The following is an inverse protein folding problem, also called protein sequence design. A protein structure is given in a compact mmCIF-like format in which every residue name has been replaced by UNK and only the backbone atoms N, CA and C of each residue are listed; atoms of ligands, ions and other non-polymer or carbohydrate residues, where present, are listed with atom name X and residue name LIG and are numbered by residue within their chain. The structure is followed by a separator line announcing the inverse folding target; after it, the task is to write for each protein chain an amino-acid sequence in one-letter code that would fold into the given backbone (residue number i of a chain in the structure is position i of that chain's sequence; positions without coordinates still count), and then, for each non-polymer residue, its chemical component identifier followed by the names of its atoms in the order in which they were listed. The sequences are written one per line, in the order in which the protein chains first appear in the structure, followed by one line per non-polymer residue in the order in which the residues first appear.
data_IF_706035548920
#
_entry.id   IF_706035548920
#
_cell.length_a   1.000
_cell.length_b   1.000
_cell.length_c   1.000
_cell.angle_alpha   90.00
_cell.angle_beta   90.00
_cell.angle_gamma   90.00
#
_symmetry.space_group_name_H-M   'P 1'
#
loop_
_entity.id
_entity.type
_entity.pdbx_description
1 polymer ?
#
# COMPACT_ATOMS: atom_id res chain seq x y z
N UNK A 1 35.92 49.11 38.15
CA UNK A 1 35.70 47.75 37.85
C UNK A 1 34.26 47.38 38.44
N UNK A 2 33.24 47.31 37.72
CA UNK A 2 31.83 46.40 37.76
C UNK A 2 31.87 44.97 37.47
N UNK A 3 32.12 44.12 38.19
CA UNK A 3 31.25 42.93 37.38
C UNK A 3 30.72 42.25 37.65
N UNK A 4 29.76 42.62 36.34
CA UNK A 4 28.65 41.51 35.73
C UNK A 4 28.87 40.15 35.99
N UNK A 5 27.26 39.27 37.02
CA UNK A 5 27.09 37.76 37.10
C UNK A 5 26.70 37.71 35.66
N UNK A 6 27.21 36.99 34.92
CA UNK A 6 26.12 36.12 34.10
C UNK A 6 25.84 35.12 34.06
N UNK A 7 24.79 34.62 35.08
CA UNK A 7 24.05 33.02 34.81
C UNK A 7 23.61 32.50 33.88
N UNK A 8 24.29 31.84 32.96
CA UNK A 8 24.20 30.60 32.18
C UNK A 8 23.42 29.52 32.16
N UNK A 9 22.14 29.45 31.75
CA UNK A 9 21.42 28.56 32.25
C UNK A 9 21.28 27.10 31.13
N UNK A 10 22.55 25.93 31.21
CA UNK A 10 22.41 24.99 30.19
C UNK A 10 21.27 24.30 30.30
N UNK A 11 20.15 24.99 29.08
CA UNK A 11 18.87 23.27 29.15
C UNK A 11 19.44 22.22 28.28
N UNK A 12 20.01 20.98 29.48
CA UNK A 12 20.38 19.79 28.22
C UNK A 12 18.74 19.15 27.70
N UNK A 13 18.50 19.38 26.37
CA UNK A 13 17.30 18.57 26.10
C UNK A 13 17.76 17.13 25.94
N UNK A 14 17.37 16.30 26.43
CA UNK A 14 17.87 14.76 26.45
C UNK A 14 16.66 14.72 24.93
N UNK A 15 17.48 14.57 24.05
CA UNK A 15 16.65 13.63 22.43
C UNK A 15 16.77 12.05 22.48
N UNK A 16 15.76 11.49 23.90
CA UNK A 16 15.23 10.28 23.01
C UNK A 16 14.76 9.96 21.93
N UNK A 17 16.09 9.51 21.52
CA UNK A 17 15.91 8.30 19.71
C UNK A 17 15.62 7.35 20.60
N UNK A 18 13.99 7.15 21.15
CA UNK A 18 13.44 5.88 20.57
C UNK A 18 13.48 5.39 19.43
N UNK A 19 14.23 3.92 19.55
CA UNK A 19 14.10 3.01 18.27
C UNK A 19 12.59 3.17 17.94
N UNK A 20 12.06 3.62 16.81
CA UNK A 20 10.38 3.25 16.22
C UNK A 20 10.76 1.65 16.10
N UNK A 21 9.87 0.98 16.60
CA UNK A 21 9.69 -0.54 16.07
C UNK A 21 9.00 0.33 14.46
N UNK A 22 9.68 -0.68 13.79
CA UNK A 22 8.69 -0.38 12.06
C UNK A 22 7.52 -0.30 12.14
N UNK A 23 6.44 0.54 12.57
CA UNK A 23 4.96 0.28 12.36
C UNK A 23 4.08 -0.31 11.21
N UNK A 24 3.41 -1.29 11.21
CA UNK A 24 3.08 -1.90 10.43
C UNK A 24 1.58 -1.27 9.84
N UNK A 25 1.20 -1.09 8.91
CA UNK A 25 0.15 -0.79 8.15
C UNK A 25 -0.29 -1.47 6.97
N UNK A 26 -1.82 -2.27 7.37
CA UNK A 26 -2.68 -2.47 6.14
C UNK A 26 -3.80 -2.19 5.66
N UNK A 27 -4.28 -2.28 4.64
CA UNK A 27 -5.42 -1.73 3.95
C UNK A 27 -5.90 -3.01 2.99
N UNK A 28 -7.31 -3.63 2.85
CA UNK A 28 -7.54 -4.50 1.69
C UNK A 28 -9.19 -3.65 1.44
N UNK A 29 -9.67 -4.14 0.70
CA UNK A 29 -11.22 -3.97 0.06
C UNK A 29 -11.95 -5.26 0.59
N UNK A 30 -11.53 -6.18 0.90
CA UNK A 30 -12.71 -7.32 1.08
C UNK A 30 -11.86 -8.42 2.09
N UNK A 31 -12.98 -8.39 3.02
CA UNK A 31 -12.16 -9.99 4.05
C UNK A 31 -11.50 -9.43 5.29
N UNK A 32 -10.94 -10.35 5.95
CA UNK A 32 -9.92 -9.77 6.67
C UNK A 32 -10.72 -9.77 8.22
N UNK A 33 -11.67 -10.43 8.44
CA UNK A 33 -12.14 -10.91 9.62
C UNK A 33 -11.66 -12.58 9.80
N UNK A 34 -11.13 -13.10 10.75
CA UNK A 34 -10.70 -14.24 11.33
C UNK A 34 -12.52 -15.24 11.27
N UNK A 35 -12.29 -15.84 10.18
CA UNK A 35 -13.15 -17.44 9.97
C UNK A 35 -13.70 -16.79 8.78
N UNK A 36 -13.76 -15.94 7.80
CA UNK A 36 -14.05 -15.80 6.87
C UNK A 36 -13.62 -16.71 5.18
N UNK A 37 -12.20 -17.13 5.58
CA UNK A 37 -11.37 -18.12 4.60
C UNK A 37 -10.88 -17.08 3.80
N UNK A 38 -10.80 -15.91 3.27
CA UNK A 38 -10.01 -15.12 2.70
C UNK A 38 -8.68 -14.36 2.80
N UNK A 39 -8.51 -13.37 2.12
CA UNK A 39 -7.20 -12.54 2.24
C UNK A 39 -6.86 -12.24 3.93
N UNK A 40 -5.97 -12.74 4.69
CA UNK A 40 -5.20 -12.13 5.70
C UNK A 40 -4.48 -11.87 5.63
N UNK A 41 -3.96 -10.22 6.02
CA UNK A 41 -2.62 -9.80 6.19
C UNK A 41 -1.75 -9.54 7.54
N UNK A 42 -0.80 -9.06 7.49
CA UNK A 42 -0.03 -9.33 8.67
C UNK A 42 1.66 -9.29 8.37
N UNK A 43 2.42 -9.68 9.16
CA UNK A 43 3.72 -9.94 9.79
C UNK A 43 4.52 -10.85 9.90
N UNK A 44 5.15 -11.95 9.07
CA UNK A 44 6.37 -12.40 9.51
C UNK A 44 7.57 -12.31 9.73
N UNK A 45 8.30 -12.33 10.44
CA UNK A 45 9.62 -11.93 11.28
C UNK A 45 10.27 -10.38 10.86
N UNK A 46 8.95 -9.72 10.92
CA UNK A 46 9.08 -8.38 10.92
C UNK A 46 8.63 -8.34 9.47
N UNK A 47 8.34 -8.69 8.89
CA UNK A 47 8.27 -8.23 7.35
C UNK A 47 7.01 -8.48 6.86
N UNK A 48 6.27 -7.45 6.25
CA UNK A 48 5.26 -7.86 5.44
C UNK A 48 5.09 -8.66 4.89
N UNK A 49 3.60 -9.63 5.34
CA UNK A 49 3.63 -10.87 4.90
C UNK A 49 1.84 -10.91 4.59
N UNK A 50 1.52 -12.04 3.44
CA UNK A 50 0.16 -12.60 3.54
C UNK A 50 -0.49 -13.87 3.75
N UNK A 51 -1.22 -14.10 3.88
CA UNK A 51 -2.46 -15.42 4.07
C UNK A 51 -3.60 -15.48 3.35
N UNK A 52 -4.01 -16.49 3.44
CA UNK A 52 -5.47 -16.98 3.13
C UNK A 52 -6.19 -17.67 4.73
N UNK A 53 -6.92 -16.77 5.64
CA UNK A 53 -7.91 -16.98 6.81
C UNK A 53 -8.08 -18.68 6.77
N UNK A 54 -7.56 -19.52 8.12
CA UNK A 54 -7.50 -20.61 8.30
C UNK A 54 -6.77 -21.62 7.17
N UNK A 55 -5.99 -21.44 5.83
CA UNK A 55 -5.19 -21.97 5.50
C UNK A 55 -3.46 -21.92 6.04
N UNK A 56 -2.43 -22.74 6.15
CA UNK A 56 -1.62 -23.21 6.41
C UNK A 56 -1.03 -22.90 4.79
N UNK A 57 0.19 -22.08 5.23
CA UNK A 57 1.06 -21.79 3.47
C UNK A 57 2.50 -21.71 4.64
N UNK A 58 3.09 -22.74 3.65
CA UNK A 58 4.13 -23.00 4.34
C UNK A 58 4.58 -23.38 5.57
N UNK A 59 3.46 -24.16 6.43
CA UNK A 59 3.37 -24.19 7.87
C UNK A 59 3.20 -23.05 8.52
N UNK A 60 2.64 -21.82 7.75
CA UNK A 60 2.31 -21.00 8.89
C UNK A 60 1.28 -20.06 8.08
N UNK A 61 0.76 -18.96 9.48
CA UNK A 61 -0.85 -18.73 8.91
C UNK A 61 -0.07 -17.50 7.95
N UNK A 62 0.74 -17.07 7.66
CA UNK A 62 1.21 -15.89 6.83
C UNK A 62 2.09 -16.36 5.99
N UNK A 63 2.79 -16.05 5.06
CA UNK A 63 3.97 -16.10 4.50
C UNK A 63 4.55 -14.46 4.13
N UNK A 64 5.83 -14.34 4.42
CA UNK A 64 6.30 -13.15 3.75
C UNK A 64 6.43 -13.20 2.21
N UNK A 65 5.66 -11.72 2.23
CA UNK A 65 6.04 -11.46 0.68
C UNK A 65 8.04 -11.44 0.21
N UNK A 66 8.34 -10.81 1.14
CA UNK A 66 10.08 -10.90 0.69
C UNK A 66 11.04 -12.27 1.06
N UNK A 67 10.60 -13.07 2.34
CA UNK A 67 11.09 -14.02 2.27
C UNK A 67 10.86 -15.35 1.28
N UNK A 68 9.61 -15.22 1.27
CA UNK A 68 8.73 -16.74 0.44
C UNK A 68 8.13 -16.38 -0.84
N UNK A 69 7.56 -15.02 -0.93
CA UNK A 69 6.70 -15.36 -2.16
C UNK A 69 7.77 -14.51 -3.29
N UNK A 70 8.55 -13.87 -3.36
CA UNK A 70 9.91 -13.03 -3.83
C UNK A 70 10.34 -14.14 -4.69
N UNK A 71 10.47 -15.46 -4.14
CA UNK A 71 11.12 -16.79 -4.73
C UNK A 71 10.50 -17.34 -6.18
N UNK A 72 9.56 -16.95 -6.26
CA UNK A 72 8.63 -17.46 -7.29
C UNK A 72 9.26 -16.27 -8.77
N UNK A 73 9.93 -15.40 -8.59
CA UNK A 73 9.55 -14.48 -9.46
C UNK A 73 8.89 -14.03 -10.15
N UNK A 74 9.18 -12.51 -10.31
CA UNK A 74 8.34 -11.85 -10.63
C UNK A 74 8.79 -11.76 -12.27
N UNK A 75 7.42 -10.99 -13.32
CA UNK A 75 7.84 -10.66 -14.93
C UNK A 75 8.36 -9.60 -15.20
N UNK A 76 7.94 -9.04 -16.18
CA UNK A 76 8.25 -7.73 -16.62
C UNK A 76 8.41 -6.70 -15.96
N UNK A 77 7.40 -6.48 -15.71
CA UNK A 77 6.65 -5.02 -14.58
C UNK A 77 6.86 -4.87 -13.34
N UNK A 78 7.74 -6.25 -13.16
CA UNK A 78 8.03 -6.66 -11.53
C UNK A 78 6.78 -6.80 -10.64
N UNK A 79 5.79 -8.01 -11.24
CA UNK A 79 4.87 -8.39 -11.10
C UNK A 79 4.53 -9.84 -10.47
N UNK A 80 4.42 -9.97 -9.15
CA UNK A 80 4.21 -11.79 -8.69
C UNK A 80 3.37 -12.38 -9.20
N UNK A 81 2.65 -13.17 -9.92
CA UNK A 81 1.84 -13.93 -9.70
C UNK A 81 2.02 -15.28 -9.37
N UNK A 82 0.73 -15.83 -8.83
CA UNK A 82 1.09 -17.33 -7.93
C UNK A 82 -0.23 -17.24 -8.02
N UNK A 83 -0.69 -18.42 -8.45
CA UNK A 83 -1.96 -19.60 -8.32
C UNK A 83 -1.39 -20.38 -7.11
N UNK A 84 -2.40 -20.65 -5.99
CA UNK A 84 -2.38 -21.58 -5.24
C UNK A 84 -2.23 -23.23 -6.23
N UNK A 85 -2.84 -23.53 -6.96
CA UNK A 85 -2.15 -24.60 -7.71
C UNK A 85 -1.09 -24.26 -8.16
N UNK A 86 -0.22 -23.83 -8.21
CA UNK A 86 1.13 -23.22 -9.10
C UNK A 86 1.93 -24.11 -7.69
N UNK A 87 1.76 -24.14 -6.52
CA UNK A 87 2.33 -24.95 -5.23
C UNK A 87 1.78 -26.14 -4.85
N UNK A 88 2.56 -26.92 -4.71
CA UNK A 88 2.04 -28.42 -4.35
C UNK A 88 1.56 -28.18 -3.11
N UNK A 89 0.49 -28.73 -3.14
CA UNK A 89 -0.05 -28.73 -1.56
C UNK A 89 -0.83 -27.29 -0.87
N UNK A 90 -0.54 -26.76 -1.76
CA UNK A 90 -1.32 -25.04 -1.52
C UNK A 90 -2.33 -24.65 -2.44
N UNK A 91 -3.00 -25.50 -3.24
CA UNK A 91 -4.81 -25.47 -4.16
C UNK A 91 -5.53 -24.17 -3.82
N UNK A 92 -5.16 -24.03 -1.84
CA UNK A 92 -6.37 -23.21 -1.69
C UNK A 92 -5.81 -21.84 -1.25
N UNK A 93 -4.76 -20.95 -1.27
CA UNK A 93 -3.98 -20.15 -1.11
C UNK A 93 -4.80 -19.36 -1.93
N UNK A 94 -5.82 -19.46 -3.04
CA UNK A 94 -6.10 -18.52 -4.04
C UNK A 94 -5.36 -17.92 -5.38
N UNK A 95 -5.27 -17.01 -6.22
CA UNK A 95 -4.45 -16.52 -6.97
C UNK A 95 -4.01 -15.32 -6.41
N UNK A 96 -2.99 -14.41 -6.93
CA UNK A 96 -2.16 -13.49 -6.14
C UNK A 96 -1.47 -12.95 -7.10
N UNK A 97 -1.98 -11.71 -7.48
CA UNK A 97 -1.48 -10.75 -8.56
C UNK A 97 -0.89 -9.50 -7.83
N UNK A 98 0.93 -9.25 -6.89
CA UNK A 98 1.49 -8.16 -6.34
C UNK A 98 2.90 -8.17 -6.97
N UNK A 99 2.71 -6.80 -6.28
CA UNK A 99 4.54 -6.12 -6.40
C UNK A 99 4.65 -4.92 -5.14
N UNK A 100 5.92 -5.34 -5.07
CA UNK A 100 6.70 -4.48 -4.13
C UNK A 100 6.97 -2.85 -5.04
N UNK A 101 6.79 -2.14 -3.32
CA UNK A 101 7.16 -0.61 -3.78
C UNK A 101 8.60 -0.42 -3.86
N UNK A 102 9.30 -0.12 -5.09
CA UNK A 102 10.84 0.41 -4.80
C UNK A 102 11.32 -1.17 -4.06
N UNK A 103 12.07 -0.62 -3.22
CA UNK A 103 12.91 -1.31 -2.89
C UNK A 103 12.50 -2.03 -1.06
N UNK A 104 11.53 -1.01 -0.90
CA UNK A 104 11.27 -0.85 0.53
C UNK A 104 10.54 -2.34 0.66
N UNK A 105 10.01 -3.04 2.34
CA UNK A 105 9.15 -4.06 2.34
C UNK A 105 7.62 -3.44 2.39
N UNK A 106 6.88 -2.90 1.36
CA UNK A 106 5.72 -1.94 0.94
C UNK A 106 5.44 -2.72 -0.24
N UNK A 107 4.16 -3.33 -0.08
CA UNK A 107 3.14 -4.06 -1.19
C UNK A 107 2.27 -3.87 -1.51
N UNK A 108 1.57 -3.84 -2.53
CA UNK A 108 0.34 -3.80 -2.92
C UNK A 108 -0.36 -4.79 -4.30
N UNK A 109 -1.42 -5.17 -3.78
CA UNK A 109 -1.46 -6.36 -4.87
C UNK A 109 -3.23 -6.96 -5.15
N UNK A 110 -3.70 -7.54 -5.85
CA UNK A 110 -4.93 -8.21 -5.96
C UNK A 110 -4.81 -9.89 -5.34
N UNK A 111 -6.12 -10.39 -4.83
CA UNK A 111 -6.28 -11.62 -4.62
C UNK A 111 -7.24 -11.98 -4.91
N UNK A 112 -7.59 -13.18 -4.94
CA UNK A 112 -8.59 -14.13 -5.11
C UNK A 112 -8.94 -15.63 -5.00
N UNK A 113 -9.93 -16.54 -4.49
CA UNK A 113 -10.12 -17.50 -4.65
C UNK A 113 -9.52 -18.13 -6.15
N UNK A 114 -8.98 -19.28 -5.79
CA UNK A 114 -8.76 -19.91 -7.12
C UNK A 114 -10.50 -20.53 -7.79
N UNK A 115 -10.46 -20.55 -9.30
CA UNK A 115 -11.56 -21.33 -9.25
C UNK A 115 -11.22 -22.85 -10.02
N UNK A 116 -11.43 -23.66 -8.79
CA UNK A 116 -11.13 -24.92 -8.97
C UNK A 116 -9.64 -25.55 -8.50
N UNK A 117 -8.98 -25.89 -9.81
CA UNK A 117 -7.40 -25.94 -9.39
C UNK A 117 -6.93 -25.06 -11.14
N UNK A 118 -7.50 -24.31 -11.69
CA UNK A 118 -7.52 -23.83 -12.96
C UNK A 118 -6.50 -22.66 -12.83
N UNK A 119 -6.04 -21.84 -12.10
CA UNK A 119 -5.34 -20.64 -12.12
C UNK A 119 -5.89 -19.46 -12.16
N UNK A 120 -7.24 -19.74 -12.71
CA UNK A 120 -8.36 -18.49 -13.06
C UNK A 120 -8.71 -18.29 -11.28
N UNK A 121 -9.14 -16.76 -11.32
CA UNK A 121 -9.86 -16.04 -10.08
C UNK A 121 -11.16 -16.37 -10.43
N UNK A 122 -11.66 -16.05 -9.51
CA UNK A 122 -13.08 -16.10 -8.64
C UNK A 122 -13.72 -14.64 -8.68
N UNK A 123 -14.13 -14.13 -9.72
CA UNK A 123 -14.55 -12.52 -9.50
C UNK A 123 -15.74 -12.39 -8.57
N UNK A 124 -15.93 -13.27 -7.60
CA UNK A 124 -16.54 -12.86 -6.85
C UNK A 124 -16.13 -12.92 -5.35
N UNK A 125 -14.29 -13.29 -5.25
CA UNK A 125 -13.74 -12.58 -4.23
C UNK A 125 -12.66 -12.12 -4.17
N UNK A 126 -12.89 -11.04 -5.46
CA UNK A 126 -11.81 -10.03 -5.99
C UNK A 126 -11.84 -9.27 -4.48
N UNK A 127 -10.63 -9.30 -3.95
CA UNK A 127 -9.78 -8.38 -3.24
C UNK A 127 -8.26 -7.54 -3.27
N UNK A 128 -8.36 -6.21 -3.33
CA UNK A 128 -7.48 -5.48 -3.50
C UNK A 128 -6.47 -5.13 -2.51
N UNK A 129 -5.38 -5.16 -1.97
CA UNK A 129 -4.79 -4.92 -1.14
C UNK A 129 -3.40 -3.73 -0.82
N UNK A 130 -3.15 -3.28 -0.06
CA UNK A 130 -1.56 -2.83 0.58
C UNK A 130 -1.45 -3.30 1.96
N UNK A 131 -0.02 -3.64 2.13
CA UNK A 131 0.81 -3.73 3.32
C UNK A 131 2.03 -3.08 3.51
N UNK A 132 2.20 -2.96 4.07
CA UNK A 132 3.87 -2.40 4.37
C UNK A 132 4.73 -2.07 5.93
N UNK A 133 5.64 -2.44 5.93
CA UNK A 133 6.66 -1.60 7.46
C UNK A 133 7.06 0.02 7.15
N UNK A 134 7.24 0.40 8.61
CA UNK A 134 7.84 1.97 8.78
C UNK A 134 6.89 2.54 7.85
N UNK A 135 5.04 2.41 8.59
CA UNK A 135 4.37 3.53 8.43
C UNK A 135 4.95 4.89 8.56
N UNK A 136 4.68 5.77 7.94
CA UNK A 136 4.56 7.14 8.70
C UNK A 136 3.03 7.41 9.36
N UNK A 137 3.86 7.95 10.61
CA UNK A 137 3.13 8.31 11.38
C UNK A 137 2.68 10.19 11.69
N UNK A 138 3.29 10.79 10.65
CA UNK A 138 2.98 12.14 10.18
C UNK A 138 3.74 12.38 9.27
N UNK A 139 3.57 13.36 8.52
CA UNK A 139 4.27 14.18 7.47
C UNK A 139 5.50 14.99 7.79
N UNK A 140 6.54 14.59 7.42
CA UNK A 140 8.10 15.17 8.01
C UNK A 140 7.79 17.07 7.71
N UNK A 141 7.93 17.24 8.90
CA UNK A 141 8.17 18.59 8.67
C UNK A 141 9.18 19.44 7.67
N UNK A 142 10.31 18.37 6.93
CA UNK A 142 10.77 18.85 6.23
C UNK A 142 9.92 18.88 4.42
N UNK A 143 8.57 18.15 4.80
CA UNK A 143 8.02 18.49 3.46
C UNK A 143 6.98 19.26 3.88
N UNK A 144 7.06 19.79 4.84
CA UNK A 144 5.33 20.86 4.78
C UNK A 144 5.19 22.04 3.64
N UNK A 145 4.75 22.07 2.79
CA UNK A 145 4.07 22.77 1.63
C UNK A 145 4.80 22.38 0.57
N UNK A 146 5.47 21.26 0.72
CA UNK A 146 6.39 20.41 -1.00
C UNK A 146 5.48 19.88 -1.70
N UNK A 147 5.62 19.93 -2.86
CA UNK A 147 5.16 19.07 -4.28
C UNK A 147 6.14 18.25 -4.63
N UNK A 148 5.68 17.07 -4.40
CA UNK A 148 6.30 15.57 -5.10
C UNK A 148 5.77 14.65 -5.87
N UNK A 149 6.50 14.13 -6.58
CA UNK A 149 5.85 13.52 -7.84
C UNK A 149 6.22 12.28 -7.35
N UNK A 150 5.95 11.00 -7.42
CA UNK A 150 5.95 9.60 -7.47
C UNK A 150 5.34 8.86 -8.47
N UNK A 151 6.74 8.04 -8.97
CA UNK A 151 6.18 7.37 -9.99
C UNK A 151 5.24 5.66 -9.28
N UNK A 152 4.16 5.61 -9.90
CA UNK A 152 3.09 4.73 -9.08
C UNK A 152 2.81 3.71 -10.23
N UNK A 153 2.42 2.62 -9.47
CA UNK A 153 1.95 1.85 -10.02
C UNK A 153 0.71 0.53 -10.18
N UNK A 154 -0.05 0.23 -10.44
CA UNK A 154 -1.71 -0.26 -10.16
C UNK A 154 -1.54 -1.39 -10.55
N UNK A 155 -2.33 -2.35 -9.92
CA UNK A 155 -2.64 -3.57 -10.34
C UNK A 155 -4.40 -3.55 -9.69
N UNK A 156 -5.27 -3.64 -10.96
CA UNK A 156 -6.51 -4.41 -11.07
C UNK A 156 -6.79 -5.77 -11.73
N UNK A 157 -7.24 -6.75 -11.15
CA UNK A 157 -7.68 -8.28 -11.39
C UNK A 157 -6.59 -8.81 -12.21
N UNK A 158 -5.01 -8.67 -12.03
CA UNK A 158 -4.33 -9.28 -12.86
C UNK A 158 -3.62 -8.34 -14.02
N UNK A 159 -4.32 -6.93 -14.17
CA UNK A 159 -4.07 -6.05 -15.00
C UNK A 159 -3.12 -4.89 -14.56
N UNK A 160 -1.97 -4.52 -15.09
CA UNK A 160 -1.12 -3.67 -14.98
C UNK A 160 -1.00 -2.27 -15.09
N UNK A 161 -1.12 -1.53 -14.42
CA UNK A 161 -1.10 -0.01 -14.93
C UNK A 161 -0.25 1.00 -14.06
N UNK A 162 0.52 1.76 -14.76
CA UNK A 162 1.51 2.89 -14.66
C UNK A 162 1.12 4.11 -14.91
N UNK A 163 1.86 5.18 -14.21
CA UNK A 163 1.75 6.56 -14.04
C UNK A 163 2.46 7.23 -12.99
N UNK A 164 2.01 8.93 -12.71
CA UNK A 164 2.51 9.14 -11.72
C UNK A 164 1.70 10.13 -11.07
N UNK A 165 1.97 10.18 -9.23
CA UNK A 165 0.91 11.02 -8.52
C UNK A 165 1.93 12.06 -8.25
N UNK A 166 1.44 12.80 -8.30
CA UNK A 166 1.56 14.51 -7.41
C UNK A 166 1.02 14.45 -6.03
N UNK A 167 1.71 14.68 -5.05
CA UNK A 167 1.07 15.19 -3.40
C UNK A 167 1.87 16.10 -3.28
N UNK A 168 0.87 17.08 -2.74
CA UNK A 168 1.58 18.57 -2.40
C UNK A 168 0.91 18.66 -0.63
N UNK A 169 1.99 18.42 0.17
CA UNK A 169 1.52 18.81 1.56
C UNK A 169 1.29 19.60 2.17
N UNK A 170 0.03 19.16 3.33
CA UNK A 170 -0.10 21.12 3.98
C UNK A 170 1.10 21.79 4.55
N UNK A 171 1.47 22.91 4.78
CA UNK A 171 1.88 23.84 5.38
C UNK A 171 2.44 23.83 6.72
N UNK A 172 2.10 22.56 7.08
CA UNK A 172 1.74 22.68 9.10
C UNK A 172 1.89 21.27 9.38
N UNK A 173 2.12 20.92 10.42
CA UNK A 173 2.00 19.60 11.46
C UNK A 173 0.22 19.01 11.04
N UNK A 174 -0.52 20.20 10.99
CA UNK A 174 -1.98 19.61 11.19
C UNK A 174 -2.56 20.07 9.92
N UNK A 175 -1.88 20.22 8.72
CA UNK A 175 -2.46 20.90 7.54
C UNK A 175 -2.83 19.30 6.85
N UNK A 176 -3.95 20.19 6.19
CA UNK A 176 -4.32 18.95 4.78
C UNK A 176 -3.62 19.25 3.37
N UNK A 177 -3.38 18.43 2.66
CA UNK A 177 -2.67 18.20 1.49
C UNK A 177 -3.14 17.62 0.61
N UNK A 178 -2.94 17.64 -0.86
CA UNK A 178 -3.64 16.62 -2.04
C UNK A 178 -2.85 15.71 -2.55
N UNK A 179 -3.65 14.59 -3.06
CA UNK A 179 -2.82 13.64 -3.82
C UNK A 179 -3.77 13.80 -4.91
N UNK A 180 -3.38 14.11 -6.33
CA UNK A 180 -3.86 14.07 -7.46
C UNK A 180 -2.87 13.05 -8.37
N UNK A 181 -3.45 12.16 -9.84
CA UNK A 181 -3.08 12.06 -10.71
C UNK A 181 -3.49 10.25 -11.51
N UNK A 182 -2.79 10.06 -12.35
CA UNK A 182 -3.74 8.53 -13.18
C UNK A 182 -2.84 7.95 -13.53
N UNK A 183 -2.98 6.27 -13.58
CA UNK A 183 -2.70 5.30 -13.97
C UNK A 183 -3.04 4.73 -15.50
N UNK A 184 -1.98 4.32 -16.13
CA UNK A 184 -3.04 3.93 -17.27
C UNK A 184 -2.32 2.47 -17.99
N UNK A 185 -2.94 1.45 -18.75
CA UNK A 185 -2.66 0.25 -19.25
C UNK A 185 -2.69 0.77 -20.88
N UNK A 186 -2.81 1.96 -21.88
CA UNK A 186 -2.70 2.53 -22.62
C UNK A 186 -4.35 2.48 -23.44
N UNK A 187 -4.96 1.86 -22.99
CA UNK A 187 -6.84 1.56 -22.92
C UNK A 187 -7.41 2.17 -21.77
N UNK A 188 -7.31 1.62 -20.75
CA UNK A 188 -7.94 2.29 -19.39
C UNK A 188 -7.35 2.88 -18.41
N UNK A 189 -7.92 4.62 -18.38
CA UNK A 189 -6.97 4.97 -17.07
C UNK A 189 -8.16 5.25 -15.44
N UNK A 190 -7.28 4.69 -14.92
CA UNK A 190 -7.48 5.12 -14.00
C UNK A 190 -7.75 6.68 -12.95
N UNK A 191 -7.96 7.22 -12.17
CA UNK A 191 -7.68 8.60 -11.51
C UNK A 191 -8.29 8.70 -10.47
N UNK A 192 -7.36 8.89 -9.85
CA UNK A 192 -7.13 8.43 -7.96
C UNK A 192 -8.25 9.51 -7.48
N UNK A 193 -8.40 10.85 -8.33
CA UNK A 193 -9.13 12.18 -8.27
C UNK A 193 -8.38 13.19 -7.25
N UNK A 194 -9.11 13.68 -6.23
CA UNK A 194 -7.76 14.90 -5.41
C UNK A 194 -8.31 13.99 -3.91
N UNK A 195 -7.24 13.07 -3.68
CA UNK A 195 -7.81 12.83 -2.52
C UNK A 195 -6.75 13.29 -1.45
N UNK A 196 -7.34 13.38 -0.47
CA UNK A 196 -7.00 13.87 0.84
C UNK A 196 -5.78 13.73 1.24
N UNK A 197 -4.27 14.37 1.57
CA UNK A 197 -3.38 13.97 2.39
C UNK A 197 -3.63 14.44 4.30
N UNK A 198 -3.98 13.49 5.08
CA UNK A 198 -3.39 13.90 6.16
C UNK A 198 -2.04 14.05 7.20
N UNK A 199 -1.52 16.03 7.21
CA UNK A 199 -0.22 15.50 7.57
C UNK A 199 0.28 14.94 9.06
N UNK A 200 -1.00 14.95 9.95
CA UNK A 200 -1.28 14.70 11.51
C UNK A 200 -1.03 13.02 11.33
N UNK A 201 -1.36 12.42 10.68
CA UNK A 201 -1.46 11.18 10.34
C UNK A 201 -0.33 10.16 9.19
N UNK A 202 -0.02 11.04 8.15
CA UNK A 202 0.46 10.87 6.85
C UNK A 202 -0.76 9.79 6.12
N UNK A 203 -1.80 10.03 6.41
CA UNK A 203 -2.82 9.02 5.73
C UNK A 203 -3.18 9.90 4.29
N UNK A 204 -3.74 8.72 3.34
CA UNK A 204 -4.26 9.16 1.90
C UNK A 204 -6.06 8.93 2.85
N UNK A 205 -6.75 9.91 1.86
CA UNK A 205 -8.43 9.61 1.29
C UNK A 205 -8.80 10.17 0.76
N UNK A 206 -10.22 9.49 -0.05
CA UNK A 206 -10.82 9.84 -1.13
C UNK A 206 -11.82 9.15 -1.29
N UNK A 207 -12.78 9.84 -2.19
CA UNK A 207 -14.14 9.54 -2.66
C UNK A 207 -14.49 10.07 -4.11
N UNK A 208 -13.49 10.11 -5.14
CA UNK A 208 -14.04 10.78 -6.30
C UNK A 208 -13.01 10.33 -7.10
N UNK A 209 -12.33 8.55 -7.06
CA UNK A 209 -11.96 8.17 -8.08
C UNK A 209 -12.75 7.67 -9.18
N UNK A 210 -12.38 7.60 -10.19
CA UNK A 210 -12.62 7.41 -11.28
C UNK A 210 -11.68 6.46 -12.22
N UNK A 211 -12.72 5.82 -13.65
CA UNK A 211 -12.35 5.02 -14.68
C UNK A 211 -12.47 5.49 -16.06
N UNK A 212 -11.69 5.70 -16.98
CA UNK A 212 -12.17 6.23 -17.74
C UNK A 212 -11.67 5.36 -19.04
N UNK A 213 -11.73 5.25 -20.52
CA UNK A 213 -11.31 4.51 -21.28
C UNK A 213 -11.81 2.75 -21.83
N UNK A 214 -11.46 2.08 -21.47
CA UNK A 214 -11.89 0.96 -22.12
C UNK A 214 -12.48 -0.10 -20.25
N UNK A 215 -12.65 1.17 -19.50
CA UNK A 215 -13.69 0.69 -18.16
C UNK A 215 -14.27 1.98 -17.78
N UNK A 216 -15.59 2.21 -17.24
CA UNK A 216 -15.88 3.38 -16.68
C UNK A 216 -16.62 3.47 -15.63
N UNK A 217 -16.34 3.73 -14.25
CA UNK A 217 -16.41 4.22 -13.19
C UNK A 217 -16.43 4.85 -12.57
N UNK A 218 -17.18 5.50 -11.36
CA UNK A 218 -16.77 6.71 -10.50
C UNK A 218 -17.41 6.59 -9.14
N UNK A 219 -17.27 7.85 -8.23
CA UNK A 219 -17.62 7.37 -7.11
C UNK A 219 -16.09 6.59 -5.94
N UNK A 220 -15.31 6.42 -6.45
CA UNK A 220 -14.23 5.28 -6.12
C UNK A 220 -13.78 6.20 -4.88
N UNK A 221 -13.84 5.21 -3.44
CA UNK A 221 -13.56 5.71 -2.43
C UNK A 221 -11.88 5.10 -2.24
N UNK A 222 -10.59 6.31 -1.79
CA UNK A 222 -9.54 5.96 -2.29
C UNK A 222 -9.31 5.80 -0.24
N UNK A 223 -8.00 5.09 0.20
CA UNK A 223 -7.38 4.82 1.32
C UNK A 223 -6.12 4.11 1.18
N UNK A 224 -5.13 4.78 1.54
CA UNK A 224 -3.69 4.50 1.99
C UNK A 224 -2.88 5.37 3.06
N UNK A 225 -1.32 5.03 2.60
CA UNK A 225 -0.53 5.80 3.27
C UNK A 225 0.86 5.90 2.96
N UNK A 226 1.59 6.57 3.51
CA UNK A 226 3.14 7.03 3.33
C UNK A 226 3.61 6.17 4.10
N UNK A 227 4.76 5.99 3.57
CA UNK A 227 5.98 4.95 4.34
C UNK A 227 7.50 5.55 4.41
N UNK A 228 8.42 4.99 5.19
CA UNK A 228 9.85 5.51 5.45
C UNK A 228 10.01 7.22 5.04
N UNK A 229 9.36 7.99 5.75
CA UNK A 229 9.53 9.45 5.83
C UNK A 229 8.99 9.53 4.29
N UNK A 230 7.89 9.27 3.83
CA UNK A 230 7.08 9.55 2.41
C UNK A 230 7.86 9.28 1.26
N UNK A 231 8.90 8.37 1.26
CA UNK A 231 9.52 7.98 0.30
C UNK A 231 9.13 6.71 -0.51
N UNK A 232 7.76 6.51 0.08
CA UNK A 232 7.03 5.97 -0.78
C UNK A 232 5.37 5.74 -0.47
N UNK A 233 4.73 5.62 -0.91
CA UNK A 233 2.95 5.07 -0.71
C UNK A 233 2.30 4.10 -1.23
N UNK A 234 1.43 3.54 -0.58
CA UNK A 234 0.90 2.72 -0.69
C UNK A 234 -0.87 2.71 -0.43
N UNK A 235 -1.77 2.29 -0.75
CA UNK A 235 -3.14 2.09 -1.27
C UNK A 235 -3.99 1.64 -2.44
N UNK A 236 -5.22 1.94 -1.58
CA UNK A 236 -6.20 0.74 -2.51
C UNK A 236 -7.72 2.42 -2.68
N UNK A 237 -8.28 2.16 -4.15
CA UNK A 237 -9.47 2.66 -4.41
C UNK A 237 -10.26 1.33 -4.92
N UNK A 238 -11.60 1.79 -4.27
CA UNK A 238 -12.53 0.60 -3.99
C UNK A 238 -13.85 1.35 -4.55
N UNK A 239 -14.51 0.64 -5.38
CA UNK A 239 -15.65 0.95 -6.13
C UNK A 239 -17.20 0.00 -5.41
N UNK A 240 -18.28 0.35 -5.96
CA UNK A 240 -19.10 -0.26 -5.87
C UNK A 240 -19.39 -1.37 -6.75
N UNK A 241 -18.92 -1.50 -7.73
CA UNK A 241 -18.44 -2.91 -8.23
C UNK A 241 -17.40 -3.14 -8.12
N UNK A 242 -16.44 -4.16 -6.84
CA UNK A 242 -15.27 -4.42 -6.95
C UNK A 242 -14.25 -4.94 -8.49
N UNK A 243 -15.19 -5.04 -9.39
CA UNK A 243 -14.11 -5.47 -10.34
C UNK A 243 -13.70 -4.74 -11.44
N UNK A 244 -13.62 -3.14 -10.31
CA UNK A 244 -13.18 -1.68 -10.97
C UNK A 244 -11.92 -1.60 -9.57
N UNK A 245 -12.25 -2.21 -8.81
CA UNK A 245 -11.35 -2.14 -7.11
C UNK A 245 -9.55 -1.96 -7.66
N UNK A 246 -8.81 -1.00 -7.46
CA UNK A 246 -7.38 -1.20 -7.93
C UNK A 246 -6.65 -0.56 -6.25
N UNK A 247 -5.69 -1.74 -6.32
CA UNK A 247 -4.41 -1.39 -5.67
C UNK A 247 -2.98 -0.74 -5.97
N UNK A 248 -2.48 0.29 -5.67
CA UNK A 248 -1.68 1.29 -6.30
C UNK A 248 -0.56 1.22 -4.76
N UNK A 249 1.15 1.33 -5.60
CA UNK A 249 2.32 1.64 -5.19
C UNK A 249 3.24 2.53 -5.62
N UNK A 250 3.91 3.31 -5.31
CA UNK A 250 4.67 4.45 -5.40
C UNK A 250 5.76 4.54 -5.02
N UNK A 251 7.09 5.10 -5.51
CA UNK A 251 7.96 5.72 -5.37
C UNK A 251 8.45 7.06 -5.71
N UNK A 252 8.93 7.80 -4.34
CA UNK A 252 8.85 9.35 -4.84
C UNK A 252 9.68 9.73 -5.77
N UNK A 253 10.13 10.72 -6.58
CA UNK A 253 11.26 11.14 -7.82
C UNK A 253 11.96 12.22 -7.20
#
# INVERSE_FOLDING_TARGET
MKTQKIVLALMTSLAMVGAAHADFKSGQSYGGEEGDGLLSLGTYNGTAAGGVDGVSIFGQSHASFLQHFTRLGADSNGVYNVAGSDIPGHGNIGVWNFKQVGSADVWFGNWATEVGTTKAADPSTYTVFYNGQAVDSAISSANYGVTANYSVSGLNNGNYYSGTYVATFGASATGTGTLTGTLTDGTSTFNVGTATINNATAAISGSNASWTGGKTASGGVVSGNFFNTQAQLAGIATFTDRSYDIAFGGVRQ
#
